data_IF_714224230339
#
_entry.id   IF_714224230339
#
_cell.length_a   1.000
_cell.length_b   1.000
_cell.length_c   1.000
_cell.angle_alpha   90.00
_cell.angle_beta   90.00
_cell.angle_gamma   90.00
#
_symmetry.space_group_name_H-M   'P 1'
#
loop_
_entity.id
_entity.type
_entity.pdbx_description
1 polymer ?
#
# COMPACT_ATOMS: atom_id res chain seq x y z
N UNK A 1 -14.28 14.16 9.28
CA UNK A 1 -12.95 13.66 9.31
C UNK A 1 -12.54 12.27 10.07
N UNK A 2 -13.29 12.43 11.57
CA UNK A 2 -13.04 10.88 11.92
C UNK A 2 -13.95 9.55 11.44
N UNK A 3 -14.63 9.52 10.46
CA UNK A 3 -15.04 8.48 10.08
C UNK A 3 -14.32 7.94 8.68
N UNK A 4 -13.52 8.74 7.60
CA UNK A 4 -12.61 8.25 7.39
C UNK A 4 -11.34 7.48 6.98
N UNK A 5 -10.76 8.33 8.51
CA UNK A 5 -9.64 7.33 9.33
C UNK A 5 -10.34 6.11 9.52
N UNK A 6 -11.17 6.22 10.49
CA UNK A 6 -11.30 4.64 10.76
C UNK A 6 -11.78 3.51 9.76
N UNK A 7 -12.40 3.77 8.75
CA UNK A 7 -12.46 2.98 7.66
C UNK A 7 -10.89 2.65 6.96
N UNK A 8 -9.73 3.54 6.47
CA UNK A 8 -8.70 2.83 6.04
C UNK A 8 -7.99 2.27 7.38
N UNK A 9 -8.49 2.75 8.91
CA UNK A 9 -7.88 1.72 9.65
C UNK A 9 -8.19 0.71 9.95
N UNK A 10 -9.04 0.27 9.55
CA UNK A 10 -9.99 -1.17 9.47
C UNK A 10 -9.35 -2.24 8.12
N UNK A 11 -8.73 -1.14 7.17
CA UNK A 11 -8.55 -1.73 6.12
C UNK A 11 -7.07 -2.26 5.94
N UNK A 12 -6.34 -1.49 6.56
CA UNK A 12 -4.78 -1.61 7.32
C UNK A 12 -4.84 -3.19 7.70
N UNK A 13 -5.44 -2.66 9.09
CA UNK A 13 -5.88 -4.03 10.27
C UNK A 13 -6.42 -5.61 9.12
N UNK A 14 -7.22 -5.29 8.28
CA UNK A 14 -7.77 -6.06 7.55
C UNK A 14 -6.47 -6.94 6.18
N UNK A 15 -5.82 -5.99 6.18
CA UNK A 15 -4.35 -6.51 4.71
C UNK A 15 -3.23 -6.73 6.10
N UNK A 16 -3.22 -6.54 7.13
CA UNK A 16 -2.30 -7.27 8.21
C UNK A 16 -2.42 -8.15 8.39
N UNK A 17 -3.67 -8.81 8.45
CA UNK A 17 -4.15 -10.18 9.32
C UNK A 17 -4.04 -10.74 8.09
N UNK A 18 -4.50 -10.44 6.98
CA UNK A 18 -4.14 -11.58 5.33
C UNK A 18 -2.84 -12.07 5.72
N UNK A 19 -1.66 -10.83 5.73
CA UNK A 19 -0.50 -10.68 5.09
C UNK A 19 0.18 -11.91 6.18
N UNK A 20 -0.44 -11.29 7.91
CA UNK A 20 0.41 -12.36 8.71
C UNK A 20 -0.06 -13.48 8.50
N UNK A 21 -1.87 -14.16 7.92
CA UNK A 21 -1.60 -15.83 7.73
C UNK A 21 -1.41 -16.38 6.65
N UNK A 22 -0.86 -15.11 5.61
CA UNK A 22 -0.64 -15.65 4.71
C UNK A 22 0.78 -16.09 3.90
N UNK A 23 1.96 -14.98 4.04
CA UNK A 23 3.02 -14.30 3.70
C UNK A 23 4.17 -15.71 4.55
N UNK A 24 4.88 -15.98 3.75
CA UNK A 24 6.43 -16.76 4.66
C UNK A 24 6.91 -15.91 5.84
N UNK A 25 7.41 -14.54 5.10
CA UNK A 25 7.89 -13.54 5.72
C UNK A 25 7.16 -12.32 5.67
N UNK A 26 6.89 -11.71 7.49
CA UNK A 26 5.89 -10.67 7.42
C UNK A 26 6.61 -9.84 8.32
N UNK A 27 6.65 -8.94 7.83
CA UNK A 27 6.86 -7.06 8.56
C UNK A 27 5.61 -6.46 8.58
N UNK A 28 5.46 -6.18 10.13
CA UNK A 28 3.88 -5.08 9.98
C UNK A 28 4.33 -3.86 9.53
N UNK A 29 5.74 -3.65 10.12
CA UNK A 29 6.33 -2.36 10.10
C UNK A 29 6.49 -1.89 8.49
N UNK A 30 6.77 -1.97 7.75
CA UNK A 30 6.91 -1.98 6.12
C UNK A 30 5.70 -2.18 5.25
N UNK A 31 4.68 -2.92 5.73
CA UNK A 31 3.69 -2.57 5.15
C UNK A 31 2.91 -1.81 5.67
N UNK A 32 2.94 -1.67 6.86
CA UNK A 32 2.22 -0.46 7.47
C UNK A 32 2.80 1.25 6.81
N UNK A 33 3.99 1.04 6.92
CA UNK A 33 4.91 2.24 6.46
C UNK A 33 3.99 2.91 5.15
N UNK A 34 4.04 1.40 3.66
CA UNK A 34 3.65 1.46 2.48
C UNK A 34 2.14 1.71 2.29
N UNK A 35 1.47 1.01 3.18
CA UNK A 35 -0.08 1.49 3.38
C UNK A 35 -0.27 2.82 3.62
N UNK A 36 0.24 3.19 4.42
CA UNK A 36 -0.08 4.76 5.00
C UNK A 36 0.56 5.71 3.69
N UNK A 37 1.75 5.66 3.49
CA UNK A 37 2.24 6.27 2.66
C UNK A 37 2.05 6.42 0.92
N UNK A 38 1.14 5.46 0.68
CA UNK A 38 0.43 5.14 -0.62
C UNK A 38 -1.17 5.98 -0.59
N UNK A 39 -1.67 5.57 0.81
CA UNK A 39 -2.99 6.31 1.16
C UNK A 39 -2.68 7.89 1.38
N UNK A 40 -1.63 8.62 1.33
CA UNK A 40 -1.07 9.64 1.88
C UNK A 40 -0.64 10.50 0.32
N UNK A 41 -0.22 10.16 -0.20
CA UNK A 41 0.02 9.95 -1.66
C UNK A 41 -1.18 10.47 -2.41
N UNK A 42 -2.06 9.74 -2.14
CA UNK A 42 -3.41 9.91 -3.35
C UNK A 42 -4.43 10.37 -2.73
N UNK A 43 -4.76 10.49 -1.21
CA UNK A 43 -5.67 11.05 -0.47
C UNK A 43 -6.82 11.78 -1.27
N UNK A 44 -5.99 13.25 -2.17
CA UNK A 44 -6.57 14.18 -2.69
C UNK A 44 -6.52 13.62 -4.11
N UNK A 45 -6.43 12.15 -4.45
CA UNK A 45 -6.37 12.00 -6.16
C UNK A 45 -7.95 11.53 -5.59
N UNK A 46 -8.75 11.40 -6.86
CA UNK A 46 -10.03 10.95 -7.05
C UNK A 46 -10.03 10.32 -8.55
N UNK A 47 -10.53 9.25 -8.65
CA UNK A 47 -11.14 8.64 -10.17
C UNK A 47 -12.30 9.73 -11.12
N UNK A 48 -12.22 9.56 -12.11
CA UNK A 48 -13.65 10.10 -12.77
C UNK A 48 -14.93 9.74 -12.28
N UNK A 49 -15.00 8.51 -11.58
CA UNK A 49 -16.24 7.80 -10.80
C UNK A 49 -16.52 8.58 -9.46
N UNK A 50 -15.42 9.05 -9.42
CA UNK A 50 -15.45 9.76 -7.94
C UNK A 50 -15.41 9.14 -6.54
N UNK A 51 -14.32 7.90 -6.97
CA UNK A 51 -13.59 7.18 -5.91
C UNK A 51 -12.28 7.49 -5.48
N UNK A 52 -12.33 7.36 -4.23
CA UNK A 52 -10.49 7.72 -3.63
C UNK A 52 -9.71 6.49 -4.66
N UNK A 53 -8.65 7.04 -4.96
CA UNK A 53 -7.49 6.45 -5.74
C UNK A 53 -6.77 5.48 -4.97
N UNK A 54 -6.49 5.88 -3.66
CA UNK A 54 -6.28 4.76 -2.76
C UNK A 54 -6.59 3.27 -2.53
N UNK A 55 -7.83 2.90 -3.20
CA UNK A 55 -8.61 1.75 -3.30
C UNK A 55 -8.05 1.01 -4.56
N UNK A 56 -7.38 1.48 -4.90
CA UNK A 56 -6.62 0.54 -6.41
C UNK A 56 -5.29 -0.38 -5.83
N UNK A 57 -4.42 0.56 -5.54
CA UNK A 57 -3.22 -0.06 -5.00
C UNK A 57 -3.59 -1.08 -3.99
N UNK A 58 -4.46 -0.67 -2.86
CA UNK A 58 -5.08 -1.57 -1.80
C UNK A 58 -5.32 -2.96 -1.90
N UNK A 59 -6.14 -2.82 -3.08
CA UNK A 59 -7.25 -3.85 -3.86
C UNK A 59 -5.87 -4.45 -4.72
N UNK A 60 -4.89 -4.06 -5.49
CA UNK A 60 -3.95 -5.38 -5.76
C UNK A 60 -3.23 -5.34 -4.42
N UNK A 61 -2.63 -5.12 -3.29
CA UNK A 61 -2.17 -5.63 -2.51
C UNK A 61 -3.02 -6.82 -1.88
N UNK A 62 -4.66 -6.75 -1.73
CA UNK A 62 -4.96 -8.04 -1.34
C UNK A 62 -4.97 -8.46 -2.48
N UNK A 63 -5.19 -8.70 -3.22
CA UNK A 63 -4.97 -9.94 -4.58
C UNK A 63 -3.38 -10.76 -4.17
N UNK A 64 -2.26 -10.04 -4.56
CA UNK A 64 -0.91 -10.34 -3.86
C UNK A 64 -0.96 -10.87 -2.50
N UNK A 65 -1.66 -10.86 -1.61
CA UNK A 65 -1.86 -11.11 -0.20
C UNK A 65 -2.81 -12.43 -0.29
N UNK A 66 -3.59 -12.73 -1.57
CA UNK A 66 -4.22 -14.26 -0.83
C UNK A 66 -4.29 -15.01 -2.53
N UNK A 67 -3.78 -14.35 -3.38
CA UNK A 67 -3.27 -15.07 -4.68
C UNK A 67 -1.89 -15.74 -5.01
N UNK A 68 -1.09 -14.80 -4.34
CA UNK A 68 -0.22 -15.00 -4.94
C UNK A 68 1.14 -14.38 -3.69
N UNK A 69 0.84 -15.16 -2.24
CA UNK A 69 1.41 -14.54 -0.88
C UNK A 69 3.02 -15.20 -1.21
N UNK A 70 3.62 -14.43 -1.80
CA UNK A 70 5.26 -14.56 -2.20
C UNK A 70 5.87 -13.85 -0.47
N UNK A 71 5.89 -12.28 -0.36
CA UNK A 71 6.76 -12.18 1.22
C UNK A 71 5.94 -10.93 0.97
N UNK A 72 6.25 -9.57 2.39
CA UNK A 72 6.02 -8.34 2.49
C UNK A 72 6.23 -7.48 1.55
N UNK A 73 7.40 -7.82 0.86
CA UNK A 73 7.97 -6.77 0.25
C UNK A 73 7.23 -6.78 -1.18
N UNK A 74 7.09 -7.94 -1.73
CA UNK A 74 5.94 -7.93 -2.91
C UNK A 74 4.63 -7.32 -2.77
N UNK A 75 4.25 -7.62 -1.34
CA UNK A 75 2.72 -6.37 -0.98
C UNK A 75 2.70 -5.48 -0.76
N UNK A 76 4.54 -4.58 -0.15
CA UNK A 76 4.84 -3.15 0.04
C UNK A 76 4.90 -2.41 -1.16
N UNK A 77 5.47 -3.47 -2.64
CA UNK A 77 5.49 -2.70 -4.07
C UNK A 77 3.80 -2.78 -4.80
N UNK A 78 2.96 -3.52 -4.19
CA UNK A 78 1.97 -3.31 -4.68
C UNK A 78 0.82 -2.40 -4.21
N UNK A 79 1.31 -2.09 -2.72
CA UNK A 79 1.05 -0.74 -2.16
C UNK A 79 1.70 0.63 -3.09
N UNK A 80 2.61 0.60 -3.62
CA UNK A 80 3.40 1.46 -3.63
C UNK A 80 3.44 1.71 -5.24
N UNK A 81 2.64 0.94 -6.38
CA UNK A 81 3.32 0.87 -7.49
C UNK A 81 2.92 1.74 -8.76
N UNK A 82 2.25 2.94 -7.95
CA UNK A 82 1.36 3.59 -9.13
C UNK A 82 1.95 5.03 -8.19
N UNK A 83 2.55 5.19 -7.46
CA UNK A 83 3.16 6.68 -6.75
C UNK A 83 3.78 7.09 -7.28
N UNK A 84 4.95 6.64 -8.28
CA UNK A 84 6.08 7.62 -9.01
C UNK A 84 5.07 8.32 -10.72
N UNK A 85 4.05 7.40 -11.21
CA UNK A 85 3.36 7.70 -12.28
C UNK A 85 2.17 9.00 -11.98
N UNK A 86 1.35 9.06 -10.67
CA UNK A 86 0.76 9.17 -10.36
C UNK A 86 0.70 10.54 -9.62
N UNK A 87 1.44 10.57 -8.69
CA UNK A 87 2.05 11.38 -7.69
C UNK A 87 3.36 12.29 -8.14
N UNK A 88 4.31 13.22 -7.01
CA UNK A 88 4.83 14.00 -7.19
C UNK A 88 6.17 13.06 -6.56
N UNK A 89 6.04 11.99 -5.91
CA UNK A 89 6.89 11.07 -5.45
C UNK A 89 8.35 11.35 -6.98
N UNK A 90 8.98 10.75 -6.24
CA UNK A 90 10.45 10.14 -7.19
C UNK A 90 10.86 9.05 -6.52
N UNK A 91 11.57 8.12 -7.52
CA UNK A 91 12.13 7.11 -7.09
C UNK A 91 13.24 7.01 -6.21
N UNK A 92 13.72 8.01 -6.08
CA UNK A 92 14.78 8.60 -4.96
C UNK A 92 14.28 8.61 -3.66
N UNK A 93 12.67 9.43 -3.70
CA UNK A 93 12.08 9.23 -2.52
C UNK A 93 11.42 8.26 -1.86
N UNK A 94 11.30 7.01 -2.91
CA UNK A 94 10.62 5.74 -2.27
C UNK A 94 12.08 4.69 -1.98
N UNK A 95 13.04 5.09 -2.63
CA UNK A 95 14.43 4.57 -2.39
C UNK A 95 14.62 5.39 -0.93
N UNK A 96 14.67 6.33 -0.58
CA UNK A 96 14.78 6.72 0.87
C UNK A 96 13.94 6.06 1.91
N UNK A 97 12.89 6.03 1.60
CA UNK A 97 12.04 5.81 2.75
C UNK A 97 11.75 4.05 2.76
N UNK A 98 12.39 3.63 1.34
CA UNK A 98 12.04 1.78 2.03
C UNK A 98 13.19 0.91 1.27
N UNK A 99 13.97 1.77 1.02
CA UNK A 99 15.24 0.93 0.43
C UNK A 99 15.35 0.65 -1.06
N UNK A 100 16.08 0.49 -1.60
CA UNK A 100 16.61 -0.04 -2.79
C UNK A 100 16.40 -1.20 -3.66
N UNK A 101 15.67 -2.14 -2.52
CA UNK A 101 14.48 -3.61 -3.11
C UNK A 101 13.03 -2.84 -3.69
N UNK A 102 12.71 -1.99 -3.19
CA UNK A 102 11.31 -1.90 -3.51
C UNK A 102 11.34 -0.42 -4.37
N UNK A 103 12.50 0.08 -4.53
CA UNK A 103 12.50 1.33 -5.67
C UNK A 103 12.99 0.81 -7.14
N UNK A 104 13.42 -0.86 -7.11
CA UNK A 104 13.62 -1.02 -8.73
C UNK A 104 12.89 -2.32 -8.95
#
# INVERSE_FOLDING_TARGET
>A
MLVIQDKYQANLKKLLDVCRKNLKNFNEDLITRAFWFSYNAHKDNYRASGEPYFNHPYEVAMIVANEIPLDDISVASALLHDIVEDTSFTIEDIQAEFGEKIAR
#
